data_IF_160578930835
#
_entry.id   IF_160578930835
#
_cell.length_a   1.000
_cell.length_b   1.000
_cell.length_c   1.000
_cell.angle_alpha   90.00
_cell.angle_beta   90.00
_cell.angle_gamma   90.00
#
_symmetry.space_group_name_H-M   'P 1'
#
loop_
_entity.id
_entity.type
_entity.pdbx_description
1 polymer ?
#
# COMPACT_ATOMS: atom_id res chain seq x y z
N UNK A 1 -11.64 32.65 -11.64
CA UNK A 1 -10.84 33.57 -12.93
C UNK A 1 -11.83 34.33 -12.87
N UNK A 2 -11.30 35.77 -13.10
CA UNK A 2 -11.80 37.34 -12.98
C UNK A 2 -12.55 37.73 -13.82
N UNK A 3 -12.09 37.83 -14.96
CA UNK A 3 -12.48 38.44 -16.24
C UNK A 3 -13.85 37.94 -16.80
N UNK A 4 -14.69 39.11 -16.78
CA UNK A 4 -16.23 39.07 -17.43
C UNK A 4 -15.97 39.82 -18.55
N UNK A 5 -17.23 39.66 -19.38
CA UNK A 5 -17.41 40.66 -20.24
C UNK A 5 -18.51 41.41 -20.27
N UNK A 6 -18.39 42.97 -20.16
CA UNK A 6 -19.25 43.55 -19.67
C UNK A 6 -19.48 44.82 -20.82
N UNK A 7 -20.60 44.84 -21.53
CA UNK A 7 -21.23 45.28 -22.16
C UNK A 7 -22.19 46.83 -22.16
N UNK A 8 -21.76 48.12 -22.19
CA UNK A 8 -22.75 49.02 -22.04
C UNK A 8 -23.76 48.97 -23.22
N UNK A 9 -24.05 48.60 -24.15
CA UNK A 9 -25.20 48.68 -25.28
C UNK A 9 -25.53 47.32 -25.49
N UNK A 10 -26.85 47.00 -25.70
CA UNK A 10 -27.28 45.97 -26.40
C UNK A 10 -27.73 45.47 -27.65
N UNK A 11 -26.42 45.60 -28.03
CA UNK A 11 -26.53 45.05 -29.35
C UNK A 11 -25.60 43.39 -29.76
N UNK A 12 -25.38 42.89 -30.81
CA UNK A 12 -24.87 41.55 -31.51
C UNK A 12 -23.71 41.24 -30.42
N UNK A 13 -22.78 42.22 -30.26
CA UNK A 13 -21.49 41.94 -29.20
C UNK A 13 -21.75 41.71 -27.95
N UNK A 14 -23.05 42.63 -27.53
CA UNK A 14 -23.46 42.14 -26.10
C UNK A 14 -23.67 40.42 -25.77
N UNK A 15 -24.46 40.02 -27.22
CA UNK A 15 -24.87 38.79 -27.20
C UNK A 15 -23.96 38.00 -27.30
N UNK A 16 -23.10 37.96 -27.66
CA UNK A 16 -21.50 37.02 -28.22
C UNK A 16 -21.04 37.15 -26.60
N UNK A 17 -21.14 38.27 -25.86
CA UNK A 17 -20.39 38.43 -24.27
C UNK A 17 -21.05 37.76 -23.62
N UNK A 18 -22.63 37.76 -23.76
CA UNK A 18 -23.38 37.21 -22.67
C UNK A 18 -22.80 35.54 -22.95
N UNK A 19 -23.10 35.12 -23.76
CA UNK A 19 -22.45 33.48 -24.52
C UNK A 19 -20.83 33.11 -23.67
N UNK A 20 -19.98 34.23 -24.04
CA UNK A 20 -18.66 33.69 -23.67
C UNK A 20 -18.98 34.15 -21.89
N UNK A 21 -19.80 34.28 -21.52
CA UNK A 21 -19.49 34.41 -19.51
C UNK A 21 -19.80 33.45 -19.86
N UNK A 22 -20.92 32.78 -20.10
CA UNK A 22 -22.00 31.53 -20.27
C UNK A 22 -21.01 30.50 -19.94
N UNK A 23 -19.96 30.80 -21.41
CA UNK A 23 -19.18 29.38 -21.43
C UNK A 23 -17.97 29.41 -20.24
N UNK A 24 -17.34 30.51 -19.59
CA UNK A 24 -16.79 30.44 -18.65
C UNK A 24 -17.25 29.93 -16.96
N UNK A 25 -18.34 30.51 -17.03
CA UNK A 25 -19.07 29.86 -16.06
C UNK A 25 -19.12 28.24 -16.14
N UNK A 26 -19.39 27.56 -17.37
CA UNK A 26 -19.26 26.28 -17.76
C UNK A 26 -18.01 25.52 -17.45
N UNK A 27 -16.95 26.25 -17.55
CA UNK A 27 -15.80 25.92 -17.73
C UNK A 27 -15.48 25.84 -16.18
N UNK A 28 -15.86 26.61 -15.55
CA UNK A 28 -15.54 26.75 -13.81
C UNK A 28 -15.65 25.67 -13.14
N UNK A 29 -17.59 25.54 -13.61
CA UNK A 29 -18.05 24.27 -13.34
C UNK A 29 -17.50 22.98 -13.15
N UNK A 30 -17.14 23.22 -14.49
CA UNK A 30 -15.90 21.86 -15.38
C UNK A 30 -14.87 21.38 -14.38
N UNK A 31 -14.25 22.64 -14.06
CA UNK A 31 -12.94 22.30 -13.40
C UNK A 31 -13.43 22.38 -11.64
N UNK A 32 -14.18 22.49 -11.26
CA UNK A 32 -14.56 21.89 -10.07
C UNK A 32 -15.05 20.33 -10.22
N UNK A 33 -15.45 19.99 -11.10
CA UNK A 33 -16.38 18.74 -11.13
C UNK A 33 -14.69 17.86 -11.26
N UNK A 34 -14.43 18.51 -11.99
CA UNK A 34 -13.08 17.37 -12.73
C UNK A 34 -12.23 17.34 -11.08
N UNK A 35 -12.21 17.98 -10.62
CA UNK A 35 -11.20 18.49 -9.10
C UNK A 35 -11.70 17.21 -7.72
N UNK A 36 -13.32 17.45 -8.03
CA UNK A 36 -13.85 16.54 -6.89
C UNK A 36 -14.36 15.18 -7.22
N UNK A 37 -13.81 14.51 -8.80
CA UNK A 37 -13.83 13.68 -9.25
C UNK A 37 -12.51 13.06 -8.70
N UNK A 38 -11.19 13.56 -9.26
CA UNK A 38 -9.96 13.71 -8.97
C UNK A 38 -9.69 13.18 -7.20
N UNK A 39 -10.59 13.91 -6.67
CA UNK A 39 -10.18 13.71 -5.25
C UNK A 39 -11.53 12.50 -4.62
N UNK A 40 -12.48 12.18 -5.31
CA UNK A 40 -12.68 11.14 -4.70
C UNK A 40 -12.47 9.31 -5.05
N UNK A 41 -11.87 9.58 -6.34
CA UNK A 41 -10.70 8.89 -7.14
C UNK A 41 -9.76 8.44 -6.04
N UNK A 42 -9.30 9.31 -5.74
CA UNK A 42 -7.80 9.01 -4.60
C UNK A 42 -8.89 8.18 -3.09
N UNK A 43 -10.05 9.03 -2.86
CA UNK A 43 -10.55 8.33 -1.70
C UNK A 43 -10.81 6.91 -1.88
N UNK A 44 -11.48 6.66 -2.98
CA UNK A 44 -11.67 5.39 -3.36
C UNK A 44 -10.39 4.12 -3.68
N UNK A 45 -9.59 4.65 -4.30
CA UNK A 45 -8.25 4.04 -4.69
C UNK A 45 -7.39 3.81 -2.52
N UNK A 46 -7.74 4.82 -2.12
CA UNK A 46 -6.94 4.48 -0.75
C UNK A 46 -8.10 3.56 0.26
N UNK A 47 -9.57 3.24 -0.31
CA UNK A 47 -10.45 2.55 0.71
C UNK A 47 -10.21 0.94 0.05
N UNK A 48 -10.06 1.12 -1.67
CA UNK A 48 -10.04 -0.23 -2.42
C UNK A 48 -8.29 -1.15 -1.49
N UNK A 49 -7.12 -0.07 -1.67
CA UNK A 49 -6.19 -0.13 -0.88
C UNK A 49 -6.37 -0.65 0.71
N UNK A 50 -7.37 -0.56 1.75
CA UNK A 50 -7.55 -0.65 2.50
C UNK A 50 -8.07 -2.02 2.97
N UNK A 51 -9.17 -2.16 1.92
CA UNK A 51 -9.68 -3.34 1.95
C UNK A 51 -8.50 -4.77 1.37
N UNK A 52 -7.80 -4.31 0.87
CA UNK A 52 -6.22 -5.21 -0.27
C UNK A 52 -5.43 -5.51 1.01
N UNK A 53 -5.77 -4.97 2.23
CA UNK A 53 -4.33 -4.90 3.64
C UNK A 53 -4.85 -5.81 4.43
N UNK A 54 -4.29 -6.47 4.95
CA UNK A 54 -4.72 -6.83 6.31
C UNK A 54 -3.83 -5.49 7.27
N UNK A 55 -4.95 -4.94 8.34
CA UNK A 55 -4.40 -4.01 8.95
C UNK A 55 -3.31 -4.15 9.92
N UNK A 56 -3.63 -5.59 10.74
CA UNK A 56 -2.12 -5.94 11.36
C UNK A 56 -0.97 -6.21 10.51
N UNK A 57 -0.71 -6.22 9.46
CA UNK A 57 0.38 -6.05 8.92
C UNK A 57 1.00 -4.55 8.64
N UNK A 58 -0.13 -3.85 8.47
CA UNK A 58 0.39 -2.28 8.56
C UNK A 58 0.68 -1.75 9.66
N UNK A 59 0.10 -2.15 11.05
CA UNK A 59 0.49 -1.73 12.02
C UNK A 59 1.68 -1.98 12.63
N UNK A 60 2.35 -3.25 12.35
CA UNK A 60 3.31 -3.95 12.43
C UNK A 60 4.68 -3.25 12.02
N UNK A 61 4.25 -3.15 10.41
CA UNK A 61 5.40 -2.54 9.56
C UNK A 61 5.29 -1.05 9.97
N UNK A 62 4.71 0.03 10.65
CA UNK A 62 4.64 1.09 11.32
C UNK A 62 5.21 0.84 12.75
N UNK A 63 5.41 0.05 13.63
CA UNK A 63 5.85 -0.09 14.63
C UNK A 63 7.00 -0.11 14.76
N UNK A 64 7.67 -1.10 13.72
CA UNK A 64 9.10 -1.76 12.83
C UNK A 64 9.82 -0.34 12.69
N UNK A 65 9.26 0.41 12.10
CA UNK A 65 10.08 1.40 11.25
C UNK A 65 10.41 2.89 12.29
N UNK A 66 8.66 2.65 13.69
CA UNK A 66 9.51 3.55 14.83
C UNK A 66 10.68 2.64 15.89
N UNK A 67 10.39 1.27 15.97
CA UNK A 67 11.54 0.78 16.85
C UNK A 67 12.72 0.73 16.12
N UNK A 68 12.84 0.55 15.12
CA UNK A 68 14.43 1.03 14.28
C UNK A 68 14.39 2.28 13.95
N UNK A 69 14.10 2.87 13.89
CA UNK A 69 13.96 4.65 14.13
C UNK A 69 14.48 5.13 15.69
N UNK A 70 14.37 4.52 16.80
CA UNK A 70 15.16 4.97 18.02
C UNK A 70 16.39 4.07 18.35
N UNK A 71 16.08 3.31 17.51
CA UNK A 71 17.25 2.31 17.57
C UNK A 71 18.81 2.75 16.92
N UNK A 72 18.36 3.89 15.88
CA UNK A 72 19.47 4.18 15.29
C UNK A 72 19.67 3.23 13.27
N UNK A 73 18.66 2.59 13.00
CA UNK A 73 18.75 1.94 12.06
C UNK A 73 18.19 2.62 11.06
N UNK A 74 18.99 3.31 10.34
CA UNK A 74 18.59 4.83 9.37
C UNK A 74 18.40 4.28 8.40
N UNK A 75 19.08 3.09 7.67
CA UNK A 75 18.94 2.46 6.37
C UNK A 75 17.99 1.90 6.29
N UNK A 76 17.75 0.47 7.22
CA UNK A 76 16.54 -0.13 7.53
C UNK A 76 15.64 0.68 7.10
N UNK A 77 15.31 1.58 7.66
CA UNK A 77 13.96 2.41 7.80
C UNK A 77 13.74 2.87 6.51
N UNK A 78 14.76 3.43 6.01
CA UNK A 78 14.81 4.30 4.46
C UNK A 78 14.49 2.93 3.69
N UNK A 79 14.67 1.64 3.75
CA UNK A 79 14.46 0.70 2.81
C UNK A 79 12.99 0.09 3.44
N UNK A 80 12.25 0.09 4.34
CA UNK A 80 11.37 -0.13 4.67
C UNK A 80 9.60 1.06 4.07
N UNK A 81 10.66 2.38 4.40
CA UNK A 81 9.68 3.41 3.87
C UNK A 81 9.02 2.96 2.50
N UNK A 82 10.59 3.09 1.30
CA UNK A 82 10.52 2.68 0.51
C UNK A 82 9.94 1.38 -0.09
N UNK A 83 10.25 0.22 0.36
CA UNK A 83 9.25 -0.99 0.13
C UNK A 83 7.84 -0.78 0.32
N UNK A 84 7.25 0.09 1.56
CA UNK A 84 5.95 0.42 1.75
C UNK A 84 5.41 1.12 0.40
N UNK A 85 5.84 2.04 -0.14
CA UNK A 85 5.48 2.91 -0.92
C UNK A 85 5.58 2.62 -1.92
N UNK A 86 6.17 1.41 -2.52
CA UNK A 86 6.46 0.68 -3.60
C UNK A 86 5.60 -0.08 -3.73
N UNK A 87 5.07 -1.24 -2.20
CA UNK A 87 3.95 -2.36 -2.20
C UNK A 87 2.58 -1.26 -2.59
N UNK A 88 2.31 -0.26 -1.97
CA UNK A 88 1.02 0.52 -2.33
C UNK A 88 0.80 1.17 -3.42
N UNK A 89 1.95 1.84 -4.36
CA UNK A 89 1.91 2.12 -5.74
C UNK A 89 2.13 0.83 -6.39
N UNK A 90 2.14 -0.38 -6.79
CA UNK A 90 2.34 -1.65 -7.21
C UNK A 90 0.76 -2.15 -7.17
N UNK A 91 0.04 -2.44 -5.84
CA UNK A 91 -1.15 -2.59 -5.00
C UNK A 91 -2.51 -1.74 -5.92
N UNK A 92 -2.15 -0.86 -6.35
CA UNK A 92 -3.28 0.41 -6.60
C UNK A 92 -3.33 -0.26 -8.16
N UNK A 93 -2.69 -0.58 -8.92
CA UNK A 93 -2.37 -0.93 -10.25
C UNK A 93 -3.59 0.39 -10.99
N UNK A 94 -3.20 1.36 -10.75
CA UNK A 94 -4.48 2.57 -11.08
C UNK A 94 -6.42 1.77 -11.82
N UNK A 95 -6.02 0.83 -10.67
CA UNK A 95 -7.65 0.59 -10.74
C UNK A 95 -8.01 -0.69 -12.28
N UNK A 96 -7.00 -1.12 -13.00
CA UNK A 96 -7.14 -2.20 -13.66
C UNK A 96 -6.76 -3.26 -13.17
N UNK A 97 -7.77 -4.43 -13.18
CA UNK A 97 -8.16 -5.60 -12.94
C UNK A 97 -6.64 -6.59 -13.33
N UNK A 98 -6.45 -5.98 -14.81
CA UNK A 98 -4.96 -7.08 -15.24
C UNK A 98 -3.77 -6.65 -14.97
N UNK A 99 -3.03 -6.93 -14.02
CA UNK A 99 -1.69 -7.09 -14.12
C UNK A 99 -0.35 -7.91 -15.10
N UNK A 100 1.22 -7.50 -14.59
CA UNK A 100 1.28 -8.24 -15.55
C UNK A 100 2.42 -8.87 -14.44
N UNK A 101 2.83 -10.49 -14.89
CA UNK A 101 3.60 -11.44 -13.71
C UNK A 101 4.69 -10.48 -12.97
N UNK A 102 5.46 -9.74 -13.66
CA UNK A 102 6.87 -8.64 -13.39
C UNK A 102 6.05 -7.90 -12.67
N UNK A 103 4.75 -7.42 -12.54
CA UNK A 103 4.30 -6.58 -11.53
C UNK A 103 3.69 -7.09 -10.58
N UNK A 104 3.22 -7.92 -10.34
CA UNK A 104 2.85 -9.11 -10.07
C UNK A 104 4.63 -9.66 -8.19
N UNK A 105 5.25 -10.32 -8.66
CA UNK A 105 6.55 -10.57 -8.57
C UNK A 105 7.20 -9.27 -7.57
N UNK A 106 7.38 -8.20 -8.20
CA UNK A 106 7.79 -7.22 -7.70
C UNK A 106 6.86 -6.57 -6.40
N UNK A 107 5.30 -6.56 -6.25
CA UNK A 107 4.10 -6.67 -5.39
C UNK A 107 5.18 -7.53 -4.52
N UNK A 108 4.65 -8.78 -4.78
CA UNK A 108 4.81 -9.52 -3.74
C UNK A 108 6.54 -10.01 -2.75
N UNK A 109 7.68 -9.09 -3.70
CA UNK A 109 8.87 -8.82 -3.49
C UNK A 109 9.08 -8.16 -1.88
N UNK A 110 8.10 -7.13 -2.66
CA UNK A 110 8.04 -5.58 -1.48
C UNK A 110 7.33 -6.03 0.00
N UNK A 111 6.12 -6.78 -0.14
CA UNK A 111 5.44 -7.84 0.82
C UNK A 111 6.53 -8.43 1.82
N UNK A 112 7.19 -9.54 0.88
CA UNK A 112 8.28 -10.33 1.34
C UNK A 112 9.53 -9.65 2.08
N UNK A 113 10.14 -8.38 1.40
CA UNK A 113 11.03 -7.59 2.22
C UNK A 113 10.53 -7.08 3.66
N UNK A 114 8.92 -6.30 3.64
CA UNK A 114 8.73 -5.79 4.79
C UNK A 114 8.02 -6.93 5.75
N UNK A 115 7.81 -8.05 5.61
CA UNK A 115 7.26 -8.76 6.13
C UNK A 115 8.55 -9.83 6.83
N UNK A 116 9.80 -10.00 6.37
CA UNK A 116 11.02 -10.40 6.86
C UNK A 116 12.15 -9.28 7.89
N UNK A 117 11.58 -7.85 7.32
CA UNK A 117 11.81 -7.00 8.42
C UNK A 117 11.20 -6.78 9.68
N UNK A 118 9.75 -6.76 9.44
CA UNK A 118 8.78 -7.00 10.83
C UNK A 118 8.87 -8.52 11.48
N UNK A 119 9.79 -9.48 10.78
CA UNK A 119 9.54 -10.66 12.03
C UNK A 119 11.14 -11.07 11.60
N UNK A 120 12.39 -10.56 12.26
CA UNK A 120 13.07 -10.73 11.96
C UNK A 120 13.73 -12.51 12.46
N UNK A 121 14.59 -12.87 11.27
CA UNK A 121 14.42 -14.86 11.38
C UNK A 121 13.49 -15.49 11.27
N UNK A 122 12.51 -15.33 11.06
CA UNK A 122 11.25 -16.19 10.78
C UNK A 122 11.24 -16.90 9.65
N UNK A 123 11.67 -16.18 8.23
CA UNK A 123 11.55 -16.67 7.37
C UNK A 123 12.63 -16.23 6.10
N UNK A 124 13.18 -16.60 5.50
CA UNK A 124 13.82 -16.93 4.05
C UNK A 124 13.08 -16.90 2.55
N UNK A 125 13.43 -16.06 2.11
CA UNK A 125 12.59 -16.55 0.60
C UNK A 125 13.90 -16.07 -0.42
N UNK A 126 13.58 -16.56 -1.85
CA UNK A 126 14.07 -16.87 -2.65
C UNK A 126 13.02 -16.80 -3.96
N UNK A 127 13.20 -15.86 -4.74
CA UNK A 127 12.54 -15.85 -6.27
C UNK A 127 13.25 -16.07 -7.43
N UNK A 128 12.53 -17.55 -8.03
CA UNK A 128 13.14 -18.10 -9.32
C UNK A 128 12.02 -17.73 -10.31
N UNK A 129 12.52 -16.77 -11.17
CA UNK A 129 11.19 -16.47 -12.55
C UNK A 129 12.32 -16.21 -13.37
N UNK A 130 11.86 -17.21 -14.70
CA UNK A 130 12.73 -16.90 -15.92
C UNK A 130 11.82 -15.41 -16.72
N UNK A 131 12.65 -14.93 -17.13
CA UNK A 131 12.48 -13.27 -17.81
C UNK A 131 11.72 -13.32 -19.15
N UNK A 132 11.16 -14.76 -19.75
CA UNK A 132 11.09 -14.80 -20.86
C UNK A 132 9.61 -15.11 -20.17
N UNK A 133 8.62 -15.70 -18.89
CA UNK A 133 7.25 -15.50 -18.83
C UNK A 133 6.71 -14.51 -18.22
N UNK A 134 7.89 -12.87 -17.70
CA UNK A 134 7.11 -12.07 -17.03
C UNK A 134 6.57 -10.68 -17.72
N UNK A 135 6.97 -10.72 -19.46
CA UNK A 135 6.99 -9.51 -19.80
C UNK A 135 5.32 -9.44 -20.13
N UNK A 136 4.86 -11.02 -21.42
CA UNK A 136 3.32 -10.82 -21.58
C UNK A 136 2.42 -11.44 -21.46
N UNK A 137 2.05 -11.97 -20.06
CA UNK A 137 1.45 -12.81 -19.71
C UNK A 137 0.48 -11.76 -18.22
N UNK A 138 -0.82 -11.71 -18.71
CA UNK A 138 -1.51 -10.92 -17.78
C UNK A 138 -1.91 -11.75 -16.84
N UNK A 139 -1.58 -11.81 -15.64
CA UNK A 139 -2.31 -12.22 -14.49
C UNK A 139 -3.15 -11.49 -13.43
N UNK A 140 -3.95 -12.31 -12.81
CA UNK A 140 -5.21 -11.88 -11.88
C UNK A 140 -4.90 -11.50 -10.42
N UNK A 141 -3.68 -11.57 -10.41
CA UNK A 141 -3.10 -10.50 -9.17
C UNK A 141 -3.33 -11.72 -8.03
N UNK A 142 -2.87 -13.35 -8.48
CA UNK A 142 -3.20 -14.17 -7.68
C UNK A 142 -1.57 -14.69 -6.51
N UNK A 143 -0.67 -14.33 -7.02
CA UNK A 143 0.90 -14.85 -6.07
C UNK A 143 0.88 -14.06 -4.71
N UNK A 144 0.11 -13.05 -4.45
CA UNK A 144 -0.59 -12.26 -3.33
C UNK A 144 -0.88 -13.28 -2.34
N UNK A 145 -1.97 -13.43 -2.48
CA UNK A 145 -3.36 -14.10 -1.89
C UNK A 145 -2.50 -15.62 -1.26
N UNK A 146 -1.53 -16.03 -2.07
CA UNK A 146 -0.47 -17.59 -1.81
C UNK A 146 0.38 -17.27 -1.18
N UNK A 147 1.30 -16.17 -1.84
CA UNK A 147 2.30 -15.40 -0.47
C UNK A 147 1.80 -15.59 0.70
N UNK A 148 0.58 -14.49 0.92
CA UNK A 148 0.32 -14.38 2.62
C UNK A 148 -0.37 -15.55 3.18
N UNK A 149 -1.13 -16.62 2.59
CA UNK A 149 -1.80 -17.66 3.47
C UNK A 149 -0.06 -18.59 3.43
N UNK A 150 1.00 -18.75 2.67
CA UNK A 150 1.79 -19.33 3.31
C UNK A 150 2.85 -18.83 4.62
N UNK A 151 2.47 -17.85 4.94
CA UNK A 151 3.35 -16.63 5.70
C UNK A 151 1.95 -17.02 7.00
N UNK A 152 0.83 -16.72 6.62
CA UNK A 152 0.13 -16.64 7.68
C UNK A 152 -0.30 -18.09 8.42
N UNK A 153 -0.54 -18.97 7.26
CA UNK A 153 -0.65 -20.33 7.80
C UNK A 153 0.90 -21.45 7.88
N UNK A 154 1.29 -21.50 7.21
CA UNK A 154 3.10 -21.65 6.94
C UNK A 154 3.67 -22.21 8.66
N UNK A 155 3.79 -20.23 8.93
CA UNK A 155 4.31 -20.53 10.15
C UNK A 155 3.49 -20.48 11.69
N UNK A 156 1.96 -19.93 11.59
CA UNK A 156 1.34 -20.29 13.06
C UNK A 156 0.82 -21.69 13.51
N UNK A 157 1.14 -22.99 12.63
CA UNK A 157 1.02 -24.18 12.75
C UNK A 157 1.38 -24.90 13.15
N UNK A 158 2.33 -24.90 13.14
CA UNK A 158 3.58 -25.50 14.05
C UNK A 158 4.68 -24.56 15.51
N UNK A 159 4.42 -24.83 16.49
CA UNK A 159 4.71 -24.85 17.77
C UNK A 159 5.39 -23.62 17.98
N UNK A 160 5.67 -22.38 17.18
CA UNK A 160 6.18 -20.90 17.44
C UNK A 160 5.77 -20.35 17.83
N UNK A 161 4.64 -20.61 18.88
CA UNK A 161 3.93 -19.38 19.76
C UNK A 161 4.65 -18.16 19.84
N UNK A 162 3.95 -16.93 19.37
CA UNK A 162 4.38 -16.40 19.42
C UNK A 162 4.83 -15.68 20.64
N UNK A 163 5.35 -15.88 21.79
CA UNK A 163 5.80 -15.33 23.13
C UNK A 163 6.01 -13.44 22.31
N UNK A 164 5.41 -13.14 23.09
CA UNK A 164 5.47 -11.32 23.50
C UNK A 164 7.24 -11.40 24.40
N UNK A 165 7.97 -10.70 23.95
CA UNK A 165 9.42 -10.67 24.37
C UNK A 165 8.90 -9.64 25.87
N UNK A 166 8.60 -10.43 26.55
CA UNK A 166 9.29 -9.49 27.86
C UNK A 166 10.73 -9.11 28.21
N UNK A 167 11.30 -8.23 27.87
CA UNK A 167 12.64 -7.94 28.30
C UNK A 167 12.76 -7.90 29.99
N UNK A 168 12.86 -8.22 30.42
CA UNK A 168 13.67 -8.02 32.02
C UNK A 168 13.94 -9.10 32.83
N UNK A 169 15.14 -9.45 33.64
CA UNK A 169 15.32 -10.25 34.45
C UNK A 169 16.33 -11.27 34.11
N UNK A 170 17.75 -11.87 34.14
CA UNK A 170 18.27 -12.53 34.55
C UNK A 170 17.51 -14.29 34.94
N UNK A 171 17.89 -15.73 34.31
CA UNK A 171 18.73 -16.20 34.78
C UNK A 171 19.08 -17.51 34.15
N UNK A 172 20.15 -17.58 33.79
CA UNK A 172 21.21 -19.04 33.67
C UNK A 172 20.53 -20.21 33.75
N UNK A 173 20.31 -21.62 33.27
CA UNK A 173 20.22 -22.71 33.56
C UNK A 173 19.77 -23.66 32.85
N UNK A 174 20.54 -24.65 32.21
CA UNK A 174 20.34 -25.93 31.40
C UNK A 174 18.86 -27.00 32.25
N UNK A 175 18.22 -27.21 31.67
CA UNK A 175 17.50 -28.46 31.35
C UNK A 175 16.25 -28.47 32.18
N UNK A 176 15.24 -29.14 32.28
CA UNK A 176 14.23 -29.14 32.61
C UNK A 176 12.85 -29.33 32.11
N UNK A 177 11.66 -30.09 31.76
CA UNK A 177 10.34 -30.38 31.18
C UNK A 177 9.63 -29.37 32.71
N UNK A 178 8.63 -28.43 32.41
CA UNK A 178 7.84 -28.14 32.54
C UNK A 178 5.98 -28.25 32.11
N UNK A 179 5.55 -28.84 31.83
CA UNK A 179 4.03 -28.62 31.91
C UNK A 179 3.38 -27.35 32.53
N UNK A 180 2.04 -27.01 32.20
CA UNK A 180 1.09 -26.22 33.29
C UNK A 180 0.01 -25.86 32.49
N UNK A 181 -0.92 -26.36 32.11
CA UNK A 181 -2.05 -25.73 32.86
C UNK A 181 -3.16 -24.70 32.21
N UNK A 182 -4.07 -24.44 31.59
CA UNK A 182 -4.64 -23.80 31.55
C UNK A 182 -6.10 -23.46 32.71
N UNK A 183 -5.91 -22.55 33.27
CA UNK A 183 -7.66 -22.11 33.91
C UNK A 183 -8.27 -20.78 33.19
#
# INVERSE_FOLDING_TARGET
MSVRFESTYKDEVAQVGDHFNTMLEKIEVLILNVRAAEHQKRLSEMKALQSQINPHFLYNTLNTILWKTESRKQEDVKEMIVSLSLLFRLGLNNGHELTTVRKEIEHVTQYLILQQQCYEELFEFRIDADEIYLLNHASLKLLQPLVENSILHGFMNGDFAIKPARRSGRFLGLGGLAYLSYQ
#
